data_IF_611949376882
#
_entry.id   IF_611949376882
#
_cell.length_a   1.000
_cell.length_b   1.000
_cell.length_c   1.000
_cell.angle_alpha   90.00
_cell.angle_beta   90.00
_cell.angle_gamma   90.00
#
_symmetry.space_group_name_H-M   'P 1'
#
loop_
_entity.id
_entity.type
_entity.pdbx_description
1 polymer ?
#
# COMPACT_ATOMS: atom_id res chain seq x y z
N UNK A 1 25.76 -15.51 32.86
CA UNK A 1 25.73 -15.05 31.49
C UNK A 1 23.98 -15.83 31.40
N UNK A 2 23.35 -15.18 31.75
CA UNK A 2 21.55 -15.27 31.78
C UNK A 2 21.22 -15.05 30.30
N UNK A 3 20.89 -15.33 29.23
CA UNK A 3 20.39 -14.60 28.16
C UNK A 3 18.75 -16.16 27.93
N UNK A 4 18.36 -15.64 29.12
CA UNK A 4 16.54 -16.73 28.98
C UNK A 4 16.14 -15.61 27.52
N UNK A 5 16.31 -16.95 26.60
CA UNK A 5 15.40 -16.34 25.44
C UNK A 5 13.70 -16.56 26.01
N UNK A 6 13.20 -15.44 25.94
CA UNK A 6 11.98 -14.97 26.02
C UNK A 6 11.21 -14.70 25.04
N UNK A 7 10.66 -16.07 24.89
CA UNK A 7 9.76 -16.29 23.15
C UNK A 7 8.27 -15.27 24.03
N UNK A 8 8.02 -14.43 22.98
CA UNK A 8 7.09 -13.60 22.92
C UNK A 8 5.76 -14.36 22.54
N UNK A 9 4.48 -14.01 23.37
CA UNK A 9 3.42 -14.61 22.96
C UNK A 9 2.63 -14.12 21.37
N UNK A 10 3.29 -13.40 21.01
CA UNK A 10 2.61 -12.94 19.74
C UNK A 10 2.70 -14.00 18.50
N UNK A 11 1.81 -14.80 18.41
CA UNK A 11 1.34 -15.96 17.04
C UNK A 11 1.43 -14.40 15.90
N UNK A 12 2.15 -14.32 15.26
CA UNK A 12 1.98 -14.39 14.00
C UNK A 12 0.50 -14.86 12.81
N UNK A 13 -0.80 -14.38 13.25
CA UNK A 13 -1.30 -14.50 12.72
C UNK A 13 -1.82 -13.60 11.66
N UNK A 14 -0.67 -13.91 10.18
CA UNK A 14 -0.68 -12.47 9.07
C UNK A 14 -1.99 -13.28 8.14
N UNK A 15 -3.61 -12.95 8.86
CA UNK A 15 -4.30 -12.89 7.49
C UNK A 15 -3.46 -12.05 6.37
N UNK A 16 -2.94 -13.05 5.12
CA UNK A 16 -3.27 -12.14 4.10
C UNK A 16 -4.81 -12.24 3.83
N UNK A 17 -5.30 -10.61 3.60
CA UNK A 17 -6.35 -9.90 3.34
C UNK A 17 -6.63 -10.52 1.32
N UNK A 18 -6.59 -11.98 1.33
CA UNK A 18 -6.82 -12.52 -0.04
C UNK A 18 -8.15 -11.57 -0.35
N UNK A 19 -8.25 -10.55 -1.03
CA UNK A 19 -9.59 -10.06 -1.76
C UNK A 19 -9.44 -8.61 -2.15
N UNK A 20 -8.83 -8.10 -2.93
CA UNK A 20 -8.68 -6.67 -3.52
C UNK A 20 -10.63 -7.06 -3.93
N UNK A 21 -11.36 -6.52 -3.28
CA UNK A 21 -12.65 -6.44 -3.32
C UNK A 21 -13.29 -6.30 -4.87
N UNK A 22 -13.85 -6.52 -5.91
CA UNK A 22 -14.00 -6.47 -6.97
C UNK A 22 -14.64 -5.01 -6.69
N UNK A 23 -14.26 -3.88 -7.71
CA UNK A 23 -14.60 -3.02 -7.78
C UNK A 23 -16.18 -2.39 -7.70
N UNK A 24 -16.33 -1.52 -6.04
CA UNK A 24 -17.88 -1.76 -5.63
C UNK A 24 -18.70 -1.03 -6.84
N UNK A 25 -19.65 -1.53 -7.27
CA UNK A 25 -20.52 -1.03 -8.17
C UNK A 25 -20.23 1.13 -8.13
N UNK A 26 -19.91 1.63 -9.22
CA UNK A 26 -19.74 3.12 -9.39
C UNK A 26 -18.68 3.56 -8.47
N UNK A 27 -17.25 2.44 -7.99
CA UNK A 27 -16.28 3.04 -7.79
C UNK A 27 -15.53 3.00 -8.95
N UNK A 28 -14.29 4.36 -9.00
CA UNK A 28 -13.63 5.21 -10.01
C UNK A 28 -11.99 5.36 -8.99
N UNK A 29 -11.36 4.60 -10.00
CA UNK A 29 -9.30 4.65 -9.97
C UNK A 29 -9.21 6.30 -10.37
N UNK A 30 -8.80 6.86 -9.66
CA UNK A 30 -8.08 8.18 -9.94
C UNK A 30 -6.68 8.31 -9.87
N UNK A 31 -5.42 8.62 -10.80
CA UNK A 31 -4.34 8.65 -10.06
C UNK A 31 -3.64 10.26 -10.29
N UNK A 32 -2.78 10.41 -8.81
CA UNK A 32 -2.39 10.93 -8.02
C UNK A 32 -1.01 11.00 -8.07
N UNK A 33 -0.30 12.12 -7.54
CA UNK A 33 1.18 12.04 -6.89
C UNK A 33 1.01 12.38 -5.52
N UNK A 34 2.26 11.57 -4.35
CA UNK A 34 1.69 12.34 -2.90
C UNK A 34 2.70 13.90 -3.00
N UNK A 35 1.73 14.76 -2.64
CA UNK A 35 2.82 15.83 -2.79
C UNK A 35 3.13 16.86 -1.90
N UNK A 36 3.22 15.80 -0.46
CA UNK A 36 3.92 15.77 0.29
C UNK A 36 5.64 16.30 0.28
N UNK A 37 6.10 17.21 0.88
CA UNK A 37 8.02 17.79 0.37
C UNK A 37 8.98 16.74 0.60
N UNK A 38 8.83 15.12 0.64
CA UNK A 38 9.39 14.00 0.76
C UNK A 38 10.01 13.48 -0.46
N UNK A 39 9.83 14.54 -1.55
CA UNK A 39 10.81 14.37 -2.74
C UNK A 39 10.64 13.35 -3.70
N UNK A 40 9.66 12.24 -3.34
CA UNK A 40 9.16 10.77 -4.20
C UNK A 40 8.47 11.02 -4.75
N UNK A 41 7.73 12.22 -4.37
CA UNK A 41 6.47 12.50 -5.73
C UNK A 41 5.87 11.11 -5.51
N UNK A 42 5.80 9.89 -5.25
CA UNK A 42 5.35 8.49 -5.16
C UNK A 42 3.73 9.06 -5.75
N UNK A 43 3.40 7.80 -7.46
CA UNK A 43 2.11 7.28 -7.80
C UNK A 43 1.12 6.91 -6.86
N UNK A 44 -0.24 7.38 -6.39
CA UNK A 44 -0.71 7.03 -5.97
C UNK A 44 -2.46 6.90 -6.20
N UNK A 45 -3.02 5.64 -6.33
CA UNK A 45 -4.33 5.69 -7.10
C UNK A 45 -5.42 5.47 -5.99
N UNK A 46 -6.61 6.67 -6.25
CA UNK A 46 -7.14 7.20 -5.40
C UNK A 46 -8.71 6.06 -5.88
N UNK A 47 -9.50 5.69 -4.86
CA UNK A 47 -10.38 4.88 -4.70
C UNK A 47 -11.80 5.75 -4.23
N UNK A 48 -12.51 6.50 -5.56
CA UNK A 48 -13.45 7.11 -5.38
C UNK A 48 -14.20 6.70 -5.22
N UNK A 49 -15.59 6.97 -4.74
CA UNK A 49 -17.03 6.13 -4.54
C UNK A 49 -17.92 7.51 -4.06
N UNK A 50 -19.14 7.98 -4.60
CA UNK A 50 -19.47 9.22 -4.70
C UNK A 50 -19.08 10.27 -4.49
N UNK A 51 -18.03 10.78 -5.24
CA UNK A 51 -17.18 11.84 -5.11
C UNK A 51 -16.34 12.15 -3.79
N UNK A 52 -16.34 11.22 -3.15
CA UNK A 52 -15.77 10.83 -1.96
C UNK A 52 -14.21 9.89 -1.90
N UNK A 53 -13.15 10.03 -1.33
CA UNK A 53 -11.88 9.44 -1.48
C UNK A 53 -12.32 8.08 -0.08
N UNK A 54 -12.51 6.84 -0.38
CA UNK A 54 -12.49 5.66 0.36
C UNK A 54 -11.00 5.41 0.91
N UNK A 55 -10.29 5.13 0.30
CA UNK A 55 -9.31 4.80 0.46
C UNK A 55 -7.95 5.51 -0.63
N UNK A 56 -6.65 5.36 -0.24
CA UNK A 56 -5.59 5.36 -1.53
C UNK A 56 -4.59 4.16 -1.49
N UNK A 57 -4.88 3.94 -2.45
CA UNK A 57 -3.78 2.65 -2.41
C UNK A 57 -2.26 2.98 -3.21
N UNK A 58 -0.89 2.74 -2.85
CA UNK A 58 0.03 2.73 -3.77
C UNK A 58 0.07 1.97 -5.06
N UNK A 59 1.05 2.30 -6.51
CA UNK A 59 1.15 1.41 -7.41
C UNK A 59 1.65 -0.05 -7.33
N UNK A 60 0.56 -0.36 -7.66
CA UNK A 60 0.79 -1.77 -7.65
C UNK A 60 0.94 -2.49 -9.06
N UNK A 61 0.70 -2.23 -10.08
CA UNK A 61 0.36 -2.63 -11.61
C UNK A 61 1.66 -2.98 -12.08
N UNK A 62 2.86 -2.67 -11.86
CA UNK A 62 4.21 -3.23 -12.36
C UNK A 62 4.98 -4.38 -11.47
N UNK A 63 5.99 -5.03 -12.07
CA UNK A 63 7.04 -5.49 -11.11
C UNK A 63 7.92 -4.90 -10.83
N UNK A 64 8.34 -4.77 -9.68
CA UNK A 64 9.05 -4.20 -9.03
C UNK A 64 10.57 -4.99 -8.80
N UNK A 65 11.46 -4.86 -10.24
CA UNK A 65 12.61 -5.43 -10.46
C UNK A 65 14.26 -4.41 -10.61
N UNK A 66 14.73 -5.12 -9.24
CA UNK A 66 15.93 -3.85 -9.18
C UNK A 66 16.84 -3.53 -10.09
N UNK A 67 17.28 -4.65 -10.63
CA UNK A 67 17.80 -4.96 -12.14
C UNK A 67 17.23 -4.21 -13.39
N UNK A 68 16.08 -4.05 -13.12
CA UNK A 68 15.01 -3.19 -14.52
C UNK A 68 15.06 -1.97 -13.90
N UNK A 69 12.98 -2.21 -14.43
CA UNK A 69 12.07 -1.19 -13.59
C UNK A 69 11.41 -1.10 -12.07
N UNK A 70 12.43 -0.40 -11.71
CA UNK A 70 12.28 -0.15 -10.24
C UNK A 70 10.74 -0.02 -10.37
N UNK A 71 10.17 0.03 -9.17
CA UNK A 71 8.60 1.13 -9.12
C UNK A 71 8.62 1.69 -7.57
N UNK A 72 8.20 2.83 -8.09
CA UNK A 72 8.96 3.27 -6.83
C UNK A 72 7.34 3.62 -6.12
N UNK A 73 6.95 2.88 -4.79
CA UNK A 73 6.00 2.63 -4.48
C UNK A 73 5.53 3.84 -3.39
N UNK A 74 4.57 3.68 -2.75
CA UNK A 74 3.91 4.97 -1.88
C UNK A 74 4.32 4.67 -0.30
N UNK A 75 4.94 5.23 0.40
CA UNK A 75 4.91 4.65 2.14
C UNK A 75 3.87 5.17 2.76
N UNK A 76 3.72 4.46 4.05
CA UNK A 76 2.57 4.75 4.51
C UNK A 76 2.13 5.96 4.87
N UNK A 77 2.33 7.26 4.74
CA UNK A 77 1.94 8.97 4.71
C UNK A 77 1.31 9.08 3.84
N UNK A 78 1.58 8.49 2.14
CA UNK A 78 0.98 8.77 0.74
C UNK A 78 -0.40 7.58 0.92
#
# INVERSE_FOLDING_TARGET
>A
MASSAFTLPFTRIANAAEAISPAKTGEKVVWSACTVNCGSRCPLRMHVVDGEIKYVETDNTGNDDYDGLHQVRACLRG
#
